data_IF_040462497958
#
_entry.id   IF_040462497958
#
_cell.length_a   1.000
_cell.length_b   1.000
_cell.length_c   1.000
_cell.angle_alpha   90.00
_cell.angle_beta   90.00
_cell.angle_gamma   90.00
#
_symmetry.space_group_name_H-M   'P 1'
#
loop_
_entity.id
_entity.type
_entity.pdbx_description
1 polymer ?
#
# COMPACT_ATOMS: atom_id res chain seq x y z
N UNK A 1 10.60 -11.73 -2.41
CA UNK A 1 9.01 -12.05 -2.45
C UNK A 1 9.59 -12.84 -4.21
N UNK A 2 10.14 -12.51 -4.87
CA UNK A 2 10.77 -13.36 -5.95
C UNK A 2 11.47 -14.32 -6.10
N UNK A 3 12.17 -14.56 -5.29
CA UNK A 3 13.24 -15.98 -4.89
C UNK A 3 12.38 -16.96 -4.30
N UNK A 4 11.08 -17.26 -3.70
CA UNK A 4 10.05 -18.09 -3.59
C UNK A 4 9.20 -18.53 -4.71
N UNK A 5 9.07 -18.11 -5.95
CA UNK A 5 8.28 -18.38 -6.96
C UNK A 5 9.07 -19.39 -7.98
N UNK A 6 10.37 -19.69 -7.79
CA UNK A 6 10.73 -20.59 -8.53
C UNK A 6 11.01 -22.13 -7.35
N UNK A 7 10.66 -21.97 -5.97
CA UNK A 7 10.65 -23.45 -5.49
C UNK A 7 9.33 -23.58 -4.78
N UNK A 8 9.54 -24.48 -4.28
CA UNK A 8 8.81 -25.43 -3.59
C UNK A 8 7.63 -24.12 -2.59
N UNK A 9 7.98 -23.07 -2.36
CA UNK A 9 7.33 -22.29 -1.52
C UNK A 9 6.25 -21.35 -2.66
N UNK A 10 6.46 -21.57 -3.82
CA UNK A 10 5.52 -20.84 -4.67
C UNK A 10 4.26 -20.51 -4.45
N UNK A 11 3.75 -21.58 -3.85
CA UNK A 11 2.04 -21.76 -3.56
C UNK A 11 1.83 -21.61 -1.90
N UNK A 12 3.16 -21.26 -1.05
CA UNK A 12 2.54 -21.36 0.28
C UNK A 12 2.05 -19.88 0.79
N UNK A 13 1.42 -19.94 1.76
CA UNK A 13 0.74 -18.97 2.50
C UNK A 13 1.26 -17.71 2.64
N UNK A 14 1.54 -16.68 1.74
CA UNK A 14 2.85 -14.93 2.15
C UNK A 14 1.80 -14.52 3.44
N UNK A 15 0.58 -13.98 2.85
CA UNK A 15 0.10 -12.83 3.91
C UNK A 15 -1.52 -14.13 4.16
N UNK A 16 -1.96 -13.73 5.49
CA UNK A 16 -3.34 -13.67 5.41
C UNK A 16 -4.07 -12.83 6.27
N UNK A 17 -4.94 -11.98 5.71
CA UNK A 17 -5.84 -10.53 5.95
C UNK A 17 -7.44 -11.08 6.40
N UNK A 18 -7.41 -10.99 7.97
CA UNK A 18 -8.85 -10.91 8.28
C UNK A 18 -9.27 -9.42 8.83
N UNK A 19 -10.69 -9.19 8.16
CA UNK A 19 -11.22 -7.95 8.18
C UNK A 19 -11.65 -7.58 9.53
N UNK A 20 -11.48 -6.46 9.50
CA UNK A 20 -12.13 -5.91 11.29
C UNK A 20 -13.34 -6.49 12.10
N UNK A 21 -14.63 -5.52 10.57
CA UNK A 21 -15.83 -5.80 10.69
C UNK A 21 -16.97 -6.40 9.59
N UNK A 22 -15.86 -7.24 8.88
CA UNK A 22 -16.63 -8.40 7.98
C UNK A 22 -15.81 -9.50 8.13
N UNK A 23 -16.42 -10.80 8.73
CA UNK A 23 -16.22 -12.24 8.28
C UNK A 23 -14.84 -12.47 6.60
N UNK A 24 -14.76 -11.65 6.54
CA UNK A 24 -13.99 -11.74 4.75
C UNK A 24 -12.61 -12.19 5.30
N UNK A 25 -12.18 -12.85 4.89
CA UNK A 25 -10.88 -13.73 5.25
C UNK A 25 -9.84 -13.62 4.19
N UNK A 26 -9.16 -12.89 3.39
CA UNK A 26 -8.28 -13.09 1.67
C UNK A 26 -6.93 -13.46 2.62
N UNK A 27 -6.54 -15.00 1.70
CA UNK A 27 -5.13 -15.14 1.64
C UNK A 27 -4.58 -14.83 0.26
N UNK A 28 -3.28 -14.90 0.30
CA UNK A 28 -2.33 -14.88 -0.67
C UNK A 28 -1.36 -15.95 -0.28
N UNK A 29 -0.82 -16.87 -1.55
CA UNK A 29 0.25 -17.35 -1.83
C UNK A 29 1.43 -16.25 -1.90
N UNK A 30 2.63 -16.66 -1.76
CA UNK A 30 3.72 -16.06 -2.60
C UNK A 30 3.40 -15.80 -4.40
N UNK A 31 2.95 -16.41 -5.06
CA UNK A 31 2.37 -16.32 -6.69
C UNK A 31 1.54 -15.42 -6.56
N UNK A 32 0.38 -15.71 -5.72
CA UNK A 32 -0.62 -14.39 -5.78
C UNK A 32 -0.25 -12.95 -5.24
N UNK A 33 0.51 -12.97 -4.33
CA UNK A 33 1.07 -11.53 -3.56
C UNK A 33 1.47 -11.28 -4.79
N UNK A 34 2.81 -11.70 -5.59
CA UNK A 34 3.70 -11.44 -6.66
C UNK A 34 2.57 -10.82 -7.36
N UNK A 35 1.79 -11.48 -7.78
CA UNK A 35 1.00 -10.91 -9.26
C UNK A 35 0.21 -9.04 -8.81
N UNK A 36 -0.42 -9.55 -7.64
CA UNK A 36 -0.90 -8.19 -7.16
C UNK A 36 0.51 -7.19 -6.87
N UNK A 37 1.47 -7.28 -6.53
CA UNK A 37 2.57 -6.32 -6.78
C UNK A 37 2.95 -5.75 -7.83
N UNK A 38 2.90 -7.06 -8.86
CA UNK A 38 3.41 -6.93 -10.41
C UNK A 38 2.31 -5.68 -10.79
N UNK A 39 1.08 -6.16 -10.75
CA UNK A 39 0.34 -5.28 -11.29
C UNK A 39 0.58 -3.37 -10.61
N UNK A 40 0.48 -3.37 -9.27
CA UNK A 40 0.79 -2.24 -8.58
C UNK A 40 1.80 -1.81 -9.18
N UNK A 41 3.28 -2.42 -9.23
CA UNK A 41 4.44 -1.73 -9.74
C UNK A 41 4.21 -1.65 -11.30
N UNK A 42 3.15 -1.80 -12.24
CA UNK A 42 3.17 -1.74 -13.30
C UNK A 42 2.45 -0.26 -13.73
N UNK A 43 0.87 -0.17 -12.44
CA UNK A 43 0.14 1.47 -12.40
C UNK A 43 1.17 2.53 -11.48
N UNK A 44 2.26 2.22 -10.68
CA UNK A 44 2.90 3.40 -10.23
C UNK A 44 4.49 3.35 -11.74
N UNK A 45 4.68 2.42 -11.83
CA UNK A 45 5.63 3.21 -13.50
C UNK A 45 4.62 4.05 -14.40
N UNK A 46 3.41 3.37 -14.87
CA UNK A 46 2.31 4.01 -15.94
C UNK A 46 2.39 5.61 -15.60
N UNK A 47 2.03 5.79 -13.93
CA UNK A 47 2.02 7.27 -13.18
C UNK A 47 3.16 8.28 -13.39
N UNK A 48 4.34 7.60 -13.67
CA UNK A 48 5.88 7.80 -14.17
C UNK A 48 6.75 7.90 -13.06
N UNK A 49 6.16 7.21 -12.07
CA UNK A 49 7.06 6.78 -10.70
C UNK A 49 8.69 5.79 -10.84
N UNK A 50 9.50 6.73 -10.95
CA UNK A 50 11.08 5.39 -11.28
C UNK A 50 11.74 5.36 -9.83
N UNK A 51 12.83 5.18 -9.96
CA UNK A 51 14.12 4.26 -9.32
C UNK A 51 14.31 6.28 -8.56
N UNK A 52 14.20 6.28 -7.07
CA UNK A 52 14.59 7.20 -6.35
C UNK A 52 13.25 8.42 -5.84
N UNK A 53 12.45 8.19 -6.78
CA UNK A 53 10.90 8.86 -6.78
C UNK A 53 10.74 7.99 -5.25
N UNK A 54 9.73 9.25 -4.43
CA UNK A 54 8.70 8.97 -3.29
C UNK A 54 7.42 8.88 -3.56
N UNK A 55 6.95 7.81 -3.10
CA UNK A 55 5.77 7.18 -3.15
C UNK A 55 5.53 7.51 -1.95
N UNK A 56 4.41 8.31 -1.14
CA UNK A 56 3.62 8.25 -0.35
C UNK A 56 2.38 7.12 0.15
N UNK A 57 2.59 6.17 1.12
CA UNK A 57 1.27 5.48 1.42
C UNK A 57 0.51 5.81 2.53
N UNK A 58 -0.11 6.20 2.65
CA UNK A 58 -2.13 6.53 3.17
C UNK A 58 -2.84 5.59 3.37
N UNK A 59 -2.39 4.31 3.56
CA UNK A 59 -3.57 3.41 3.47
C UNK A 59 -3.62 2.15 5.10
N UNK A 60 -5.20 1.97 5.42
CA UNK A 60 -5.25 1.08 6.20
C UNK A 60 -4.74 -0.23 6.03
N UNK A 61 -4.80 -0.94 7.49
CA UNK A 61 -4.54 -2.37 7.52
C UNK A 61 -4.82 -3.31 6.94
N UNK A 62 -4.68 -3.10 5.21
CA UNK A 62 -5.40 -3.91 3.82
C UNK A 62 -4.24 -4.31 3.28
N UNK A 63 -4.90 -5.38 2.53
CA UNK A 63 -3.62 -6.15 2.08
C UNK A 63 -2.80 -4.93 0.92
N UNK A 64 -3.49 -4.68 0.80
CA UNK A 64 -2.82 -3.53 -0.49
C UNK A 64 -2.03 -2.52 -0.35
N UNK A 65 -1.60 -2.75 1.02
CA UNK A 65 -0.45 -2.00 1.70
C UNK A 65 0.79 -2.39 1.34
N UNK A 66 1.13 -3.86 1.51
CA UNK A 66 1.64 -4.53 1.31
C UNK A 66 2.26 -4.50 -0.56
N UNK A 67 0.64 -4.50 -0.93
CA UNK A 67 1.35 -4.67 -2.73
C UNK A 67 1.64 -3.30 -3.09
N UNK A 68 1.61 -2.00 -2.31
CA UNK A 68 2.38 -0.84 -2.63
C UNK A 68 3.28 -0.68 -2.24
N UNK A 69 3.42 -0.98 -1.02
CA UNK A 69 5.19 -1.14 0.10
C UNK A 69 6.28 -2.25 -1.08
N UNK A 70 5.72 -3.34 -1.02
CA UNK A 70 6.53 -4.41 -2.53
C UNK A 70 7.06 -3.72 -3.77
N UNK A 71 5.92 -3.10 -4.35
CA UNK A 71 5.58 -2.60 -5.84
C UNK A 71 6.96 -1.13 -5.58
N UNK A 72 6.79 -0.26 -4.36
CA UNK A 72 7.95 0.81 -4.60
C UNK A 72 9.33 0.24 -4.67
N UNK A 73 9.55 -0.99 -4.12
CA UNK A 73 10.77 -1.73 -3.28
C UNK A 73 11.03 -2.41 -5.17
N UNK A 74 10.22 -3.05 -5.68
CA UNK A 74 10.21 -3.79 -6.97
C UNK A 74 10.69 -2.54 -8.18
N UNK A 75 10.15 -1.49 -8.36
CA UNK A 75 11.09 -0.44 -9.17
C UNK A 75 11.55 0.19 -8.53
N UNK A 76 12.18 0.31 -7.51
CA UNK A 76 13.86 1.03 -6.83
C UNK A 76 13.08 2.75 -6.43
N UNK A 77 11.87 2.86 -6.04
CA UNK A 77 11.23 3.72 -5.53
C UNK A 77 10.89 3.93 -4.21
N UNK A 78 11.23 5.08 -3.49
CA UNK A 78 11.09 4.85 -1.62
C UNK A 78 9.69 4.88 -1.58
N UNK A 79 9.08 4.32 -0.27
CA UNK A 79 7.66 4.08 0.26
C UNK A 79 7.82 5.05 1.64
N UNK A 80 7.13 6.02 1.46
CA UNK A 80 6.78 7.04 2.67
C UNK A 80 5.57 6.32 3.60
N UNK A 81 5.60 5.79 3.99
CA UNK A 81 4.49 5.38 4.83
C UNK A 81 3.50 6.25 6.13
N UNK A 82 2.89 6.47 6.14
CA UNK A 82 2.05 7.20 6.75
C UNK A 82 0.96 6.55 7.84
N UNK A 83 0.81 6.66 9.10
CA UNK A 83 -0.41 6.08 9.53
C UNK A 83 -1.69 6.81 9.28
N UNK A 84 -2.32 5.93 9.36
CA UNK A 84 -3.82 6.42 8.74
C UNK A 84 -4.84 7.50 9.81
N UNK A 85 -3.78 7.58 11.22
CA UNK A 85 -4.82 8.07 12.50
C UNK A 85 -4.17 9.77 12.45
N UNK A 86 -2.99 10.07 11.18
CA UNK A 86 -2.35 11.36 11.21
C UNK A 86 -3.53 12.52 10.62
N UNK A 87 -3.43 14.21 10.81
CA UNK A 87 -4.53 14.94 10.86
C UNK A 87 -3.90 15.21 9.04
N UNK A 88 -4.84 16.14 8.74
CA UNK A 88 -3.99 16.10 7.12
C UNK A 88 -2.97 17.29 7.26
N UNK A 89 -2.60 18.11 8.31
CA UNK A 89 -1.90 18.59 8.28
C UNK A 89 -0.20 17.93 8.30
N UNK A 90 -0.40 17.27 9.89
CA UNK A 90 0.88 15.70 9.54
C UNK A 90 0.97 14.96 8.10
N UNK A 91 -0.21 15.11 7.70
CA UNK A 91 0.17 14.50 6.31
C UNK A 91 1.00 14.90 5.43
N UNK A 92 0.53 16.25 4.89
CA UNK A 92 0.61 17.17 3.94
C UNK A 92 2.47 17.50 4.48
N UNK A 93 2.94 17.79 5.72
CA UNK A 93 4.55 17.97 6.01
C UNK A 93 5.21 16.50 5.87
N UNK A 94 4.29 15.51 5.57
CA UNK A 94 5.43 14.84 4.90
C UNK A 94 5.43 14.35 3.53
N UNK A 95 4.18 14.49 3.09
CA UNK A 95 4.25 14.76 1.62
C UNK A 95 5.37 15.82 0.89
N UNK A 96 5.33 17.16 1.22
CA UNK A 96 6.00 17.84 1.06
C UNK A 96 7.38 18.03 1.34
N UNK A 97 7.63 17.46 2.67
CA UNK A 97 8.93 17.15 3.39
C UNK A 97 9.76 15.95 2.50
N UNK A 98 8.93 15.04 1.93
CA UNK A 98 9.67 13.90 0.94
C UNK A 98 9.64 14.13 -0.67
N UNK A 99 9.28 15.10 -1.06
CA UNK A 99 9.03 15.60 -2.23
C UNK A 99 7.91 14.58 -3.10
N UNK A 100 7.14 13.95 -2.30
CA UNK A 100 6.51 12.68 -2.85
C UNK A 100 5.46 13.34 -4.16
N UNK A 101 5.67 12.01 -5.11
CA UNK A 101 5.25 12.02 -6.71
C UNK A 101 3.95 11.77 -6.80
N UNK A 102 3.70 10.78 -6.04
CA UNK A 102 2.33 10.08 -6.06
C UNK A 102 2.08 9.98 -4.24
N UNK A 103 0.75 9.63 -4.20
CA UNK A 103 -0.11 9.53 -3.11
C UNK A 103 -0.84 8.17 -3.02
N UNK A 104 -0.96 6.75 -2.76
CA UNK A 104 -1.82 6.34 -2.64
C UNK A 104 -2.60 6.00 -1.31
N UNK A 105 -3.92 5.94 -1.56
CA UNK A 105 -4.66 5.72 -0.33
C UNK A 105 -6.26 4.91 -0.40
N UNK A 106 -7.18 5.02 0.07
CA UNK A 106 -8.33 4.41 -0.03
C UNK A 106 -9.53 5.53 0.29
N UNK A 107 -10.62 5.35 0.04
CA UNK A 107 -11.96 5.92 0.63
C UNK A 107 -12.37 5.91 1.61
N UNK A 108 -12.39 5.21 2.76
CA UNK A 108 -12.06 4.88 4.14
C UNK A 108 -11.91 3.62 4.77
N UNK A 109 -11.62 3.75 5.77
CA UNK A 109 -11.46 2.17 6.65
C UNK A 109 -12.18 2.53 7.63
N UNK A 110 -12.57 0.74 8.05
CA UNK A 110 -13.26 0.87 9.26
C UNK A 110 -12.23 0.86 10.62
N UNK A 111 -12.10 1.76 11.28
CA UNK A 111 -11.61 1.58 12.53
C UNK A 111 -12.69 1.89 13.95
N UNK A 112 -12.36 0.57 14.49
CA UNK A 112 -13.41 0.08 16.03
C UNK A 112 -14.93 0.59 15.55
N UNK A 113 -15.36 0.33 14.40
CA UNK A 113 -16.65 0.19 14.29
C UNK A 113 -16.86 1.30 13.75
N UNK A 114 -15.94 2.29 13.06
CA UNK A 114 -16.56 3.05 12.59
C UNK A 114 -15.93 3.24 11.32
N UNK A 115 -16.31 4.23 9.57
CA UNK A 115 -15.62 4.81 9.13
C UNK A 115 -14.80 6.15 9.49
N UNK A 116 -13.93 5.85 8.83
CA UNK A 116 -12.45 6.97 9.07
C UNK A 116 -12.28 7.43 7.23
N UNK A 117 -12.64 8.84 7.30
CA UNK A 117 -12.94 8.77 5.86
C UNK A 117 -11.44 9.29 5.39
N UNK A 118 -10.25 8.76 4.96
CA UNK A 118 -8.98 8.61 4.61
C UNK A 118 -8.83 9.37 3.18
N UNK A 119 -9.50 9.08 2.09
CA UNK A 119 -9.71 10.68 0.95
C UNK A 119 -9.93 12.11 1.69
N UNK A 120 -10.77 11.85 2.26
CA UNK A 120 -11.42 13.69 2.30
C UNK A 120 -9.89 14.18 3.35
N UNK A 121 -9.40 13.30 3.84
CA UNK A 121 -8.00 13.69 4.81
C UNK A 121 -6.99 14.23 3.73
N UNK A 122 -6.68 13.54 2.61
CA UNK A 122 -5.72 13.27 1.47
C UNK A 122 -6.08 14.77 0.72
N UNK A 123 -7.48 15.07 0.56
CA UNK A 123 -8.39 16.16 0.29
C UNK A 123 -8.54 17.41 1.03
N UNK A 124 -7.86 17.62 1.95
CA UNK A 124 -7.68 18.62 2.94
C UNK A 124 -5.99 19.54 2.21
N UNK A 125 -6.61 21.12 2.46
CA UNK A 125 -5.45 21.87 1.93
C UNK A 125 -3.91 21.56 2.70
#
# INVERSE_FOLDING_TARGET
MDRHLSTARRNKLALIWVGENTDEVRTFSYFALNREVEQMANVLKAMGVGKGDVVTIYLPRIPEIFFAMLACAKIGAVHSVVFAGYSSEALNARIDGSESKVVITVDGSWINGKVFPMKQIVDEP
#
